data_IF_239975276725
#
_entry.id   IF_239975276725
#
_cell.length_a   1.000
_cell.length_b   1.000
_cell.length_c   1.000
_cell.angle_alpha   90.00
_cell.angle_beta   90.00
_cell.angle_gamma   90.00
#
_symmetry.space_group_name_H-M   'P 1'
#
loop_
_entity.id
_entity.type
_entity.pdbx_description
1 polymer ?
#
# COMPACT_ATOMS: atom_id res chain seq x y z
N UNK A 1 -25.58 -5.33 -10.13
CA UNK A 1 -25.96 -4.06 -11.03
C UNK A 1 -25.22 -4.35 -12.48
N UNK A 2 -26.08 -4.81 -13.17
CA UNK A 2 -25.30 -5.22 -14.69
C UNK A 2 -25.60 -3.75 -15.11
N UNK A 3 -24.59 -2.89 -16.10
CA UNK A 3 -24.28 -2.10 -17.35
C UNK A 3 -23.91 -1.33 -16.47
N UNK A 4 -22.72 -0.97 -16.11
CA UNK A 4 -21.80 0.34 -16.74
C UNK A 4 -21.32 0.00 -17.81
N UNK A 5 -21.33 0.38 -19.51
CA UNK A 5 -20.76 -0.10 -20.76
C UNK A 5 -19.48 0.37 -20.08
N UNK A 6 -18.59 -0.11 -20.79
CA UNK A 6 -16.93 0.60 -20.77
C UNK A 6 -16.95 1.82 -21.85
N UNK A 7 -17.85 1.52 -22.56
CA UNK A 7 -18.01 2.45 -23.84
C UNK A 7 -18.19 4.04 -23.13
N UNK A 8 -19.07 4.04 -22.25
CA UNK A 8 -19.69 5.21 -21.46
C UNK A 8 -18.55 5.99 -20.34
N UNK A 9 -17.43 5.37 -20.66
CA UNK A 9 -16.13 5.45 -19.72
C UNK A 9 -15.17 5.75 -21.17
N UNK A 10 -15.07 5.70 -22.08
CA UNK A 10 -14.39 6.17 -23.36
C UNK A 10 -14.72 7.37 -24.20
N UNK A 11 -16.08 7.80 -23.72
CA UNK A 11 -16.49 8.39 -24.87
C UNK A 11 -17.00 10.24 -23.98
N UNK A 12 -16.57 10.08 -22.89
CA UNK A 12 -16.58 11.53 -22.28
C UNK A 12 -17.68 12.12 -20.87
N UNK A 13 -17.41 11.73 -19.84
CA UNK A 13 -16.74 10.55 -18.98
C UNK A 13 -17.20 10.89 -17.57
N UNK A 14 -16.78 9.87 -16.68
CA UNK A 14 -17.69 9.34 -15.73
C UNK A 14 -15.83 9.86 -14.66
N UNK A 15 -16.31 11.02 -14.05
CA UNK A 15 -14.60 11.58 -13.38
C UNK A 15 -14.41 10.23 -12.29
N UNK A 16 -13.13 10.07 -11.92
CA UNK A 16 -12.90 9.47 -11.23
C UNK A 16 -13.52 9.50 -9.95
N UNK A 17 -13.69 10.53 -9.09
CA UNK A 17 -14.41 10.93 -7.57
C UNK A 17 -15.71 10.72 -8.19
N UNK A 18 -16.69 11.13 -8.97
CA UNK A 18 -17.95 10.27 -9.17
C UNK A 18 -18.31 8.53 -9.23
N UNK A 19 -17.42 8.12 -10.23
CA UNK A 19 -16.94 6.39 -9.63
C UNK A 19 -16.58 6.32 -8.53
N UNK A 20 -16.04 6.87 -7.68
CA UNK A 20 -15.68 5.99 -6.50
C UNK A 20 -16.85 6.53 -5.25
N UNK A 21 -17.38 7.85 -5.48
CA UNK A 21 -18.28 8.13 -4.68
C UNK A 21 -19.87 6.88 -5.35
N UNK A 22 -20.04 6.67 -6.39
CA UNK A 22 -20.56 5.50 -6.89
C UNK A 22 -20.50 4.27 -5.98
N UNK A 23 -19.01 3.88 -6.22
CA UNK A 23 -18.60 2.45 -5.48
C UNK A 23 -19.26 2.63 -3.84
N UNK A 24 -18.81 3.52 -3.49
CA UNK A 24 -19.34 3.92 -1.74
C UNK A 24 -20.39 3.76 -1.34
N UNK A 25 -21.37 4.61 -2.07
CA UNK A 25 -22.73 4.41 -1.98
C UNK A 25 -23.72 3.26 -2.31
N UNK A 26 -22.92 2.36 -3.30
CA UNK A 26 -23.09 0.99 -3.11
C UNK A 26 -22.52 0.16 -2.45
N UNK A 27 -21.84 0.61 -1.97
CA UNK A 27 -20.94 -0.67 -0.84
C UNK A 27 -20.35 -1.85 -2.00
N UNK A 28 -19.68 -1.11 -3.48
CA UNK A 28 -19.14 -2.34 -3.81
C UNK A 28 -17.88 -2.00 -4.04
N UNK A 29 -17.06 -3.11 -4.78
CA UNK A 29 -15.57 -2.48 -4.93
C UNK A 29 -15.10 -1.43 -5.62
N UNK A 30 -13.95 -0.74 -5.37
CA UNK A 30 -13.96 0.64 -5.66
C UNK A 30 -12.82 0.00 -7.20
N UNK A 31 -13.34 0.14 -8.43
CA UNK A 31 -12.77 -0.26 -9.85
C UNK A 31 -12.58 1.40 -10.38
N UNK A 32 -11.39 1.96 -10.68
CA UNK A 32 -10.91 3.03 -11.23
C UNK A 32 -11.27 2.88 -12.51
N UNK A 33 -11.88 3.93 -13.17
CA UNK A 33 -12.12 4.09 -14.56
C UNK A 33 -11.36 3.83 -15.58
N UNK A 34 -9.89 4.24 -15.22
CA UNK A 34 -8.72 4.69 -15.99
C UNK A 34 -7.64 4.04 -16.04
N UNK A 35 -7.98 2.43 -16.15
CA UNK A 35 -7.12 0.98 -16.42
C UNK A 35 -6.14 1.59 -17.13
N UNK A 36 -6.02 2.62 -18.08
CA UNK A 36 -4.69 2.67 -19.13
C UNK A 36 -4.20 3.47 -19.08
N UNK A 37 -4.57 4.60 -17.84
CA UNK A 37 -4.10 5.81 -17.86
C UNK A 37 -2.30 5.75 -17.27
N UNK A 38 -2.05 5.04 -16.53
CA UNK A 38 -0.77 4.72 -16.08
C UNK A 38 0.08 4.60 -16.88
N UNK A 39 0.07 4.30 -18.11
CA UNK A 39 0.63 4.15 -19.32
C UNK A 39 1.18 5.52 -20.15
N UNK A 40 0.25 6.83 -19.61
CA UNK A 40 0.88 7.76 -19.88
C UNK A 40 1.94 8.53 -19.27
N UNK A 41 1.59 8.35 -17.79
CA UNK A 41 2.66 8.86 -17.06
C UNK A 41 4.40 7.30 -17.21
N UNK A 42 3.93 6.34 -17.23
CA UNK A 42 4.81 4.97 -16.63
C UNK A 42 4.65 4.48 -18.59
N UNK A 43 5.06 4.48 -19.46
CA UNK A 43 5.14 4.01 -20.62
C UNK A 43 5.48 2.62 -20.57
N UNK A 44 6.78 2.90 -20.15
CA UNK A 44 7.31 1.00 -19.96
C UNK A 44 6.64 -0.29 -18.38
N UNK A 45 5.20 0.60 -18.01
CA UNK A 45 4.37 -0.12 -17.30
C UNK A 45 3.18 -0.63 -17.78
N UNK A 46 2.96 -0.36 -19.14
CA UNK A 46 1.78 -0.10 -19.88
C UNK A 46 0.83 -2.07 -19.61
N UNK A 47 1.53 -2.94 -19.70
CA UNK A 47 1.24 -4.00 -19.35
C UNK A 47 1.16 -4.50 -18.06
N UNK A 48 1.90 -4.04 -17.13
CA UNK A 48 1.58 -4.56 -15.33
C UNK A 48 0.44 -4.18 -14.87
N UNK A 49 0.40 -5.01 -14.27
CA UNK A 49 -0.74 -5.64 -13.59
C UNK A 49 -0.29 -4.96 -11.91
N UNK A 50 -0.44 -3.37 -12.00
CA UNK A 50 0.21 -3.23 -10.65
C UNK A 50 -1.47 -2.77 -9.94
N UNK A 51 -1.31 -3.13 -8.44
CA UNK A 51 -1.97 -2.96 -7.65
C UNK A 51 -2.04 -0.71 -7.21
N UNK A 52 -3.43 -0.83 -6.66
CA UNK A 52 -3.54 0.73 -6.97
C UNK A 52 -2.39 1.29 -5.61
N UNK A 53 -1.67 2.17 -5.78
CA UNK A 53 -0.89 2.79 -5.09
C UNK A 53 0.57 1.79 -5.18
N UNK A 54 0.48 1.19 -5.73
CA UNK A 54 1.73 0.34 -5.64
C UNK A 54 3.23 0.99 -6.50
N UNK A 55 2.70 1.74 -7.90
CA UNK A 55 4.03 2.52 -8.49
C UNK A 55 4.40 3.59 -7.64
N UNK A 56 3.40 4.32 -7.08
CA UNK A 56 3.67 5.22 -5.95
C UNK A 56 4.55 4.70 -4.87
N UNK A 57 4.52 3.50 -4.34
CA UNK A 57 5.23 3.52 -3.03
C UNK A 57 6.53 2.12 -3.21
N UNK A 58 6.50 1.86 -4.34
CA UNK A 58 7.66 0.75 -5.01
C UNK A 58 8.28 1.35 -6.25
N UNK A 59 8.28 2.25 -6.92
CA UNK A 59 9.06 2.77 -7.99
C UNK A 59 10.03 3.53 -7.71
N UNK A 60 11.26 3.56 -8.12
CA UNK A 60 11.92 4.96 -7.70
C UNK A 60 11.94 5.51 -8.68
N UNK A 61 11.64 7.03 -9.04
CA UNK A 61 11.02 7.72 -9.95
C UNK A 61 12.16 9.13 -9.83
N UNK A 62 12.93 9.66 -10.83
CA UNK A 62 13.82 10.09 -10.17
C UNK A 62 13.66 11.67 -10.76
N UNK A 63 14.09 12.70 -10.09
CA UNK A 63 13.18 14.40 -9.17
C UNK A 63 13.96 14.84 -11.18
N UNK A 64 12.56 15.59 -11.12
CA UNK A 64 13.11 16.50 -12.17
C UNK A 64 13.00 18.30 -11.97
N UNK A 65 13.32 18.59 -11.40
CA UNK A 65 12.95 20.17 -10.66
C UNK A 65 13.01 20.47 -12.49
N UNK A 66 12.74 20.67 -13.57
CA UNK A 66 13.30 21.59 -14.52
C UNK A 66 11.53 21.73 -14.63
N UNK A 67 10.80 19.97 -15.18
CA UNK A 67 9.57 19.71 -15.02
C UNK A 67 8.69 20.64 -13.91
N UNK A 68 9.28 20.44 -12.90
CA UNK A 68 8.26 21.06 -11.57
C UNK A 68 8.10 22.52 -11.69
N UNK A 69 9.57 23.32 -12.51
CA UNK A 69 9.77 24.99 -12.71
C UNK A 69 8.44 25.14 -14.27
N UNK A 70 8.58 24.19 -14.95
CA UNK A 70 8.13 24.73 -16.15
C UNK A 70 6.21 24.51 -16.02
N UNK A 71 5.90 23.36 -15.13
CA UNK A 71 4.35 23.81 -14.52
C UNK A 71 3.97 25.10 -14.26
N UNK A 72 4.67 25.17 -13.06
CA UNK A 72 4.83 26.56 -12.29
C UNK A 72 4.88 27.65 -12.74
N UNK A 73 5.36 27.78 -14.25
CA UNK A 73 5.37 28.68 -15.23
C UNK A 73 4.27 28.89 -15.84
N UNK A 74 3.95 27.47 -16.13
CA UNK A 74 2.59 27.61 -16.69
C UNK A 74 1.05 27.98 -16.32
N UNK A 75 1.15 28.01 -14.37
CA UNK A 75 0.46 28.51 -13.29
C UNK A 75 0.26 30.14 -13.78
N UNK A 76 1.46 30.36 -13.21
CA UNK A 76 2.09 31.72 -13.72
C UNK A 76 1.29 32.36 -14.69
N UNK A 77 1.74 31.75 -16.32
CA UNK A 77 1.24 32.44 -17.28
C UNK A 77 -0.24 32.04 -17.38
N UNK A 78 -1.00 31.25 -16.83
CA UNK A 78 -2.83 31.67 -17.12
C UNK A 78 -3.41 32.54 -16.00
N UNK A 79 -2.40 32.56 -15.14
CA UNK A 79 -3.04 33.73 -13.76
C UNK A 79 -2.95 35.00 -14.51
N UNK A 80 -1.60 35.85 -15.20
CA UNK A 80 -1.28 36.50 -15.67
C UNK A 80 -2.11 36.75 -16.61
N UNK A 81 -2.37 36.28 -17.75
CA UNK A 81 -3.48 36.23 -18.52
C UNK A 81 -5.15 36.52 -18.10
N UNK A 82 -5.73 35.84 -17.41
CA UNK A 82 -6.91 36.03 -16.61
C UNK A 82 -6.89 37.41 -15.73
N UNK A 83 -5.78 38.45 -15.85
CA UNK A 83 -5.07 39.56 -14.91
C UNK A 83 -5.35 40.65 -16.21
N UNK A 84 -4.75 40.35 -17.43
CA UNK A 84 -4.40 41.39 -18.14
C UNK A 84 -4.96 40.98 -19.48
N UNK A 85 -5.75 40.43 -19.37
CA UNK A 85 -6.47 40.05 -20.91
C UNK A 85 -7.81 39.84 -20.59
N UNK A 86 -9.06 40.05 -21.31
CA UNK A 86 -10.63 39.47 -21.60
C UNK A 86 -10.17 37.80 -22.12
N UNK A 87 -10.02 37.26 -20.89
CA UNK A 87 -9.91 35.74 -20.73
C UNK A 87 -11.12 35.01 -21.05
N UNK A 88 -11.26 34.33 -22.30
CA UNK A 88 -12.83 33.48 -23.14
C UNK A 88 -12.32 32.25 -22.89
N UNK A 89 -13.35 31.24 -23.15
CA UNK A 89 -13.57 30.16 -22.22
C UNK A 89 -12.76 29.38 -23.23
N UNK A 90 -12.59 29.47 -24.81
CA UNK A 90 -11.20 28.92 -25.61
C UNK A 90 -9.62 28.95 -25.18
N UNK A 91 -9.62 29.88 -24.77
CA UNK A 91 -7.92 30.55 -24.72
C UNK A 91 -7.83 29.36 -22.83
N UNK A 92 -8.92 29.96 -21.86
CA UNK A 92 -8.75 29.34 -20.74
C UNK A 92 -8.71 27.76 -20.58
N UNK A 93 -9.69 27.24 -21.86
CA UNK A 93 -9.40 25.79 -22.34
C UNK A 93 -7.99 25.64 -22.40
N UNK A 94 -7.39 26.33 -23.66
CA UNK A 94 -6.46 25.41 -23.91
C UNK A 94 -5.02 25.57 -23.13
N UNK A 95 -5.28 26.81 -21.82
CA UNK A 95 -4.68 26.61 -20.57
C UNK A 95 -4.28 25.33 -20.00
N UNK A 96 -5.52 25.11 -19.57
CA UNK A 96 -6.09 24.24 -18.94
C UNK A 96 -5.61 22.73 -19.30
N UNK A 97 -5.92 22.58 -20.87
CA UNK A 97 -6.08 21.31 -21.64
C UNK A 97 -4.18 21.37 -21.50
N UNK A 98 -3.16 21.97 -21.63
CA UNK A 98 -1.51 21.85 -21.32
C UNK A 98 -1.13 21.45 -20.17
N UNK A 99 -2.05 22.26 -19.04
CA UNK A 99 -1.41 21.83 -17.85
C UNK A 99 -1.91 20.47 -17.36
N UNK A 100 -2.95 20.06 -17.66
CA UNK A 100 -3.84 18.64 -17.71
C UNK A 100 -3.01 17.97 -18.37
N UNK A 101 -2.44 17.83 -19.62
CA UNK A 101 -1.69 16.93 -20.85
C UNK A 101 -0.31 17.31 -20.00
N UNK A 102 0.23 18.45 -19.69
CA UNK A 102 1.38 17.90 -18.80
C UNK A 102 1.60 17.29 -17.51
N UNK A 103 0.61 16.91 -16.94
CA UNK A 103 0.58 16.03 -15.73
C UNK A 103 -0.38 14.76 -15.92
N UNK A 104 -0.35 14.66 -16.92
CA UNK A 104 -0.96 13.26 -17.00
C UNK A 104 -0.12 12.62 -18.18
N UNK A 105 0.83 13.02 -18.40
CA UNK A 105 2.16 12.31 -18.91
C UNK A 105 3.23 12.28 -18.09
N UNK A 106 3.50 12.61 -16.85
CA UNK A 106 4.16 12.57 -15.96
C UNK A 106 4.00 11.84 -14.97
N UNK A 107 5.07 10.95 -14.02
CA UNK A 107 4.75 10.64 -12.85
C UNK A 107 4.98 11.59 -12.04
N UNK A 108 3.77 11.97 -11.16
CA UNK A 108 3.79 12.75 -9.99
C UNK A 108 4.63 13.41 -9.33
N UNK A 109 5.05 12.05 -8.72
CA UNK A 109 6.54 11.99 -7.74
C UNK A 109 7.58 12.62 -8.39
N UNK A 110 7.51 12.92 -9.69
CA UNK A 110 9.16 13.42 -9.49
C UNK A 110 9.13 14.37 -9.74
N UNK A 111 8.16 15.28 -9.89
CA UNK A 111 7.99 16.70 -9.47
C UNK A 111 7.01 17.29 -8.52
N UNK A 112 6.34 17.07 -7.88
CA UNK A 112 5.21 17.60 -7.15
C UNK A 112 5.69 18.00 -6.22
N UNK A 113 6.61 17.36 -5.39
CA UNK A 113 7.55 18.45 -3.84
C UNK A 113 7.77 19.77 -4.38
N UNK A 114 9.01 19.89 -5.50
CA UNK A 114 9.12 20.67 -5.96
C UNK A 114 8.14 22.22 -6.13
N UNK A 115 7.35 21.71 -7.31
CA UNK A 115 6.20 22.57 -7.75
C UNK A 115 5.56 22.67 -6.62
N UNK A 116 5.38 21.87 -5.06
CA UNK A 116 4.56 22.00 -4.25
C UNK A 116 5.66 23.67 -3.37
N UNK A 117 6.79 23.55 -3.15
CA UNK A 117 7.72 24.46 -2.88
C UNK A 117 7.93 25.58 -3.28
N UNK A 118 8.06 25.56 -5.07
CA UNK A 118 7.93 27.31 -5.36
C UNK A 118 6.38 27.76 -5.71
N UNK A 119 5.71 26.64 -5.62
CA UNK A 119 4.17 27.27 -5.41
C UNK A 119 3.88 28.22 -3.74
N UNK A 120 4.30 27.37 -2.54
CA UNK A 120 4.01 27.91 -1.51
C UNK A 120 5.16 29.43 -1.13
N UNK A 121 6.45 29.17 -1.88
CA UNK A 121 7.54 30.59 -1.35
C UNK A 121 6.75 31.26 -2.00
N UNK A 122 6.01 31.26 -3.54
CA UNK A 122 5.46 32.25 -4.67
C UNK A 122 4.39 32.96 -3.29
N UNK A 123 3.26 32.41 -2.79
CA UNK A 123 2.36 32.60 -2.07
C UNK A 123 2.95 33.39 -0.77
N UNK A 124 4.01 32.83 0.21
CA UNK A 124 4.44 33.09 1.38
C UNK A 124 4.91 34.81 0.60
N UNK A 125 5.91 34.83 -0.19
CA UNK A 125 6.38 36.31 -0.66
C UNK A 125 5.38 37.39 -1.14
N UNK A 126 4.05 37.09 -1.35
CA UNK A 126 2.86 37.89 -2.19
C UNK A 126 2.19 37.71 -1.30
N UNK A 127 2.39 38.29 0.35
CA UNK A 127 1.43 38.40 1.25
C UNK A 127 0.33 39.62 1.68
N UNK A 128 -0.23 40.27 0.13
CA UNK A 128 -1.30 41.11 -0.17
C UNK A 128 -2.44 39.50 0.18
N UNK A 129 -3.37 40.01 0.97
CA UNK A 129 -4.56 38.99 1.49
C UNK A 129 -5.81 38.23 0.22
N UNK A 130 -4.99 38.33 -1.49
CA UNK A 130 -5.33 38.43 -2.48
C UNK A 130 -4.05 37.99 -3.52
N UNK A 131 -3.79 37.27 -2.94
CA UNK A 131 -2.96 36.40 -4.25
C UNK A 131 -3.95 35.87 -5.59
N UNK A 132 -4.12 36.46 -6.23
CA UNK A 132 -4.72 35.32 -7.22
C UNK A 132 -4.23 33.97 -7.97
N UNK A 133 -3.18 34.28 -7.93
CA UNK A 133 -2.17 32.70 -8.51
C UNK A 133 -3.01 31.49 -7.72
N UNK A 134 -2.68 31.83 -5.94
CA UNK A 134 -3.26 31.03 -5.27
C UNK A 134 -4.83 30.49 -5.28
N UNK A 135 -5.18 31.77 -5.38
CA UNK A 135 -7.43 31.72 -5.71
C UNK A 135 -7.49 30.84 -6.47
N UNK A 136 -6.98 31.12 -8.23
CA UNK A 136 -7.20 30.79 -9.55
C UNK A 136 -6.60 29.14 -8.98
N UNK A 137 -5.53 28.85 -8.65
CA UNK A 137 -4.95 27.55 -8.75
C UNK A 137 -5.64 26.25 -7.94
N UNK A 138 -6.27 27.15 -6.47
CA UNK A 138 -7.48 26.07 -5.48
C UNK A 138 -8.58 26.13 -6.72
N UNK A 139 -9.01 26.75 -7.13
CA UNK A 139 -9.82 26.21 -8.03
C UNK A 139 -9.86 25.46 -8.87
N UNK A 140 -8.78 25.24 -9.55
CA UNK A 140 -8.15 24.40 -11.11
C UNK A 140 -8.02 22.96 -9.64
N UNK A 141 -7.38 22.89 -9.10
CA UNK A 141 -7.02 21.24 -8.39
C UNK A 141 -8.53 20.83 -7.86
N UNK A 142 -9.69 21.86 -7.06
CA UNK A 142 -10.90 21.23 -7.21
C UNK A 142 -11.56 20.68 -8.20
N UNK A 143 -11.60 21.67 -9.56
CA UNK A 143 -12.08 20.74 -10.98
C UNK A 143 -11.17 19.90 -10.96
N UNK A 144 -9.92 19.60 -10.70
CA UNK A 144 -9.70 18.31 -10.91
C UNK A 144 -9.48 17.34 -10.58
N UNK A 145 -9.61 17.44 -9.32
CA UNK A 145 -10.16 16.63 -8.29
C UNK A 145 -11.37 15.61 -8.53
N UNK A 146 -12.10 17.00 -8.49
CA UNK A 146 -13.48 16.73 -8.84
C UNK A 146 -14.38 15.86 -10.30
N UNK A 147 -13.45 16.57 -11.27
CA UNK A 147 -14.22 16.58 -12.51
C UNK A 147 -12.95 15.27 -13.60
N UNK A 148 -11.97 15.31 -13.55
CA UNK A 148 -10.82 14.31 -13.63
C UNK A 148 -11.16 12.60 -13.94
N UNK A 149 -10.84 12.46 -15.03
CA UNK A 149 -10.60 10.53 -15.31
C UNK A 149 -9.25 10.21 -15.25
N UNK A 150 -8.48 10.83 -15.09
CA UNK A 150 -7.00 10.37 -14.99
C UNK A 150 -6.49 10.78 -13.93
N UNK A 151 -6.02 8.94 -12.83
CA UNK A 151 -5.07 9.73 -11.95
C UNK A 151 -4.53 10.23 -11.31
N UNK A 152 -3.55 10.91 -12.28
CA UNK A 152 -2.11 11.53 -12.45
C UNK A 152 -2.78 13.17 -11.75
N UNK A 153 -3.88 13.29 -12.86
CA UNK A 153 -4.50 14.34 -12.15
C UNK A 153 -5.30 14.76 -11.45
N UNK A 154 -5.99 13.29 -10.68
CA UNK A 154 -6.24 13.73 -9.02
C UNK A 154 -5.75 13.46 -8.44
N UNK A 155 -4.43 13.07 -8.44
CA UNK A 155 -3.11 12.84 -7.27
C UNK A 155 -2.52 13.96 -7.28
N UNK A 156 -2.43 15.10 -8.53
CA UNK A 156 -1.66 16.17 -8.78
C UNK A 156 -2.26 16.88 -7.73
N UNK A 157 -3.71 17.19 -7.93
CA UNK A 157 -4.76 17.89 -6.98
C UNK A 157 -4.76 17.23 -5.62
N UNK A 158 -4.99 16.43 -5.28
CA UNK A 158 -5.06 16.02 -4.00
C UNK A 158 -3.85 16.32 -3.19
N UNK A 159 -2.61 16.42 -3.79
CA UNK A 159 -1.45 16.71 -3.07
C UNK A 159 -1.39 18.32 -3.04
N UNK A 160 -1.63 19.06 -3.94
CA UNK A 160 -1.77 20.64 -4.10
C UNK A 160 -2.70 21.07 -3.42
N UNK A 161 -3.96 20.25 -2.59
CA UNK A 161 -4.92 20.48 -2.05
C UNK A 161 -4.48 20.40 -0.25
N UNK A 162 -3.73 19.35 -0.28
CA UNK A 162 -2.93 19.10 1.08
C UNK A 162 -2.08 20.36 1.50
N UNK A 163 -1.79 21.04 0.89
CA UNK A 163 -0.84 21.86 1.26
C UNK A 163 -1.69 23.73 1.21
N UNK A 164 -3.06 23.71 1.56
CA UNK A 164 -3.89 24.92 1.40
C UNK A 164 -5.05 24.61 2.03
N UNK A 165 -5.41 25.59 2.97
CA UNK A 165 -6.71 25.55 3.65
C UNK A 165 -7.79 24.65 3.15
N UNK A 166 -7.95 23.47 3.43
CA UNK A 166 -9.40 22.90 3.39
C UNK A 166 -10.76 23.24 4.05
N UNK A 167 -11.18 24.00 3.26
CA UNK A 167 -12.25 23.94 3.19
C UNK A 167 -13.73 22.96 3.36
N UNK A 168 -14.32 22.68 3.37
CA UNK A 168 -15.74 22.08 3.65
C UNK A 168 -15.78 21.08 2.57
N UNK A 169 -16.13 21.75 1.24
CA UNK A 169 -15.79 21.06 0.05
C UNK A 169 -14.53 20.26 -0.11
N UNK A 170 -13.45 20.81 -0.12
CA UNK A 170 -12.34 20.48 -0.53
C UNK A 170 -11.94 19.24 0.66
N UNK A 171 -12.56 19.39 1.79
CA UNK A 171 -12.53 18.18 2.82
C UNK A 171 -13.62 16.85 2.16
N UNK A 172 -14.69 17.16 1.79
CA UNK A 172 -15.43 16.01 1.55
C UNK A 172 -14.91 15.75 -0.09
N UNK A 173 -14.36 15.96 -0.66
CA UNK A 173 -13.56 15.53 -2.00
C UNK A 173 -12.19 15.01 -1.73
N UNK A 174 -11.93 15.07 -1.12
CA UNK A 174 -10.75 14.26 0.10
C UNK A 174 -10.71 13.45 0.41
N UNK A 175 -11.95 13.03 1.58
CA UNK A 175 -12.46 11.82 2.10
C UNK A 175 -12.86 10.86 1.06
N UNK A 176 -13.89 11.37 0.49
CA UNK A 176 -14.58 10.61 -0.56
C UNK A 176 -13.62 9.77 -1.29
N UNK A 177 -12.15 10.33 -2.02
CA UNK A 177 -11.21 9.78 -2.80
C UNK A 177 -10.56 8.97 -2.13
N UNK A 178 -10.17 9.26 -0.29
CA UNK A 178 -9.76 8.35 0.07
C UNK A 178 -9.73 7.18 0.76
N UNK A 179 -11.15 7.08 0.04
CA UNK A 179 -11.38 5.24 0.14
C UNK A 179 -10.66 4.48 -1.03
N UNK A 180 -10.10 5.40 -1.85
CA UNK A 180 -8.95 4.09 -2.95
C UNK A 180 -7.29 4.25 -2.11
N UNK A 181 -7.18 3.29 -2.42
CA UNK A 181 -5.49 3.05 -2.26
C UNK A 181 -4.86 3.72 -2.93
N UNK A 182 -5.19 4.15 -4.29
CA UNK A 182 -4.30 5.26 -4.83
C UNK A 182 -3.96 6.49 -4.57
N UNK A 183 -4.97 7.15 -3.98
CA UNK A 183 -4.99 8.32 -3.82
C UNK A 183 -4.58 8.95 -1.84
N UNK A 184 -4.40 7.32 -1.22
CA UNK A 184 -4.34 7.68 -0.20
C UNK A 184 -3.17 8.42 0.69
N UNK A 185 -1.88 8.34 -0.13
CA UNK A 185 -0.71 9.40 0.41
C UNK A 185 -1.05 11.33 0.73
N UNK A 186 -1.74 11.77 -0.57
CA UNK A 186 -1.68 12.70 -0.86
C UNK A 186 -2.86 13.54 0.40
N UNK A 187 -4.16 12.37 0.15
CA UNK A 187 -5.12 12.47 1.38
C UNK A 187 -4.76 12.57 2.72
N UNK A 188 -3.74 11.30 3.27
CA UNK A 188 -3.24 10.95 4.13
C UNK A 188 -2.22 12.35 4.98
N UNK A 189 -1.33 13.13 4.16
CA UNK A 189 -0.79 14.18 4.21
C UNK A 189 -1.98 15.37 4.45
N UNK A 190 -2.70 15.53 3.59
CA UNK A 190 -3.44 16.40 4.01
C UNK A 190 -4.42 16.58 5.34
N UNK A 191 -5.31 15.38 5.68
CA UNK A 191 -5.46 15.10 7.13
C UNK A 191 -4.56 15.26 8.02
N UNK A 192 -3.86 14.48 7.84
CA UNK A 192 -2.18 15.16 8.96
C UNK A 192 -2.43 16.88 8.90
N UNK A 193 -2.13 17.51 7.97
CA UNK A 193 -1.64 18.75 8.06
C UNK A 193 -3.02 19.72 8.87
N UNK A 194 -4.18 18.90 8.58
CA UNK A 194 -5.25 19.52 9.88
C UNK A 194 -5.65 19.27 11.10
N UNK A 195 -4.41 17.95 11.64
CA UNK A 195 -4.61 17.16 12.42
C UNK A 195 -5.75 16.23 12.76
N UNK A 196 -6.41 16.05 11.70
CA UNK A 196 -7.89 15.18 11.65
C UNK A 196 -7.13 14.14 11.19
N UNK A 197 -7.04 13.45 12.71
CA UNK A 197 -6.44 12.05 12.63
C UNK A 197 -7.69 10.75 12.86
N UNK A 198 -8.69 10.85 13.52
CA UNK A 198 -10.12 10.17 13.33
C UNK A 198 -10.08 10.21 12.05
N UNK A 199 -10.20 10.63 10.74
CA UNK A 199 -10.02 10.83 9.71
C UNK A 199 -9.45 10.03 8.84
N UNK A 200 -7.67 10.03 9.07
CA UNK A 200 -7.05 8.98 9.03
C UNK A 200 -7.37 7.65 9.40
N UNK A 201 -7.63 7.44 10.83
CA UNK A 201 -8.07 6.39 11.47
C UNK A 201 -9.22 5.50 10.58
N UNK A 202 -10.26 6.00 10.64
CA UNK A 202 -11.46 6.01 9.50
C UNK A 202 -10.82 5.14 8.07
N UNK A 203 -10.15 5.87 7.49
CA UNK A 203 -9.77 5.81 6.18
C UNK A 203 -8.88 4.48 6.14
N UNK A 204 -7.87 4.20 7.14
CA UNK A 204 -7.10 3.02 7.37
C UNK A 204 -8.07 1.85 7.55
N UNK A 205 -8.45 1.77 8.13
CA UNK A 205 -9.25 0.88 8.60
C UNK A 205 -10.29 0.11 6.90
N UNK A 206 -10.40 1.16 5.82
CA UNK A 206 -11.63 0.74 4.73
C UNK A 206 -10.68 0.12 3.81
N UNK A 207 -9.54 0.88 3.60
CA UNK A 207 -8.57 0.46 2.17
C UNK A 207 -7.94 -0.49 2.87
N UNK A 208 -6.98 -1.29 1.88
CA UNK A 208 -6.72 -3.15 2.23
C UNK A 208 -5.42 -3.22 1.57
N UNK A 209 -4.89 -1.96 0.61
CA UNK A 209 -3.27 -2.34 0.36
C UNK A 209 -2.73 -1.12 0.62
N UNK A 210 -2.02 -0.87 -0.12
CA UNK A 210 -0.71 0.17 0.29
C UNK A 210 -1.33 1.90 0.58
N UNK A 211 -2.65 2.21 0.12
CA UNK A 211 -3.11 2.81 1.04
C UNK A 211 -3.28 2.83 1.93
N UNK A 212 -3.69 1.77 2.92
CA UNK A 212 -3.04 1.48 4.39
C UNK A 212 -2.34 1.68 5.17
N UNK A 213 -0.72 1.16 4.30
CA UNK A 213 0.19 1.81 4.78
C UNK A 213 0.78 3.52 4.77
N UNK A 214 -0.40 4.05 3.59
CA UNK A 214 0.25 5.71 3.78
C UNK A 214 -0.74 6.12 4.71
N UNK A 215 -1.62 5.59 5.43
CA UNK A 215 -2.59 6.23 6.12
C UNK A 215 -2.31 6.12 7.40
N UNK A 216 -1.63 4.86 7.77
CA UNK A 216 -0.57 4.63 8.94
C UNK A 216 0.59 5.47 9.25
N UNK A 217 1.27 5.71 8.02
CA UNK A 217 2.61 6.33 8.00
C UNK A 217 2.17 7.91 8.81
N UNK A 218 1.15 8.00 8.90
CA UNK A 218 0.47 9.46 9.10
C UNK A 218 -0.74 9.86 10.80
N UNK A 219 -0.87 8.58 11.13
CA UNK A 219 -1.98 7.71 11.67
C UNK A 219 -0.79 8.44 13.43
N UNK A 220 -1.83 9.04 14.00
CA UNK A 220 -1.14 9.15 15.68
C UNK A 220 -1.44 8.25 16.41
N UNK A 221 -0.66 7.53 17.38
CA UNK A 221 -1.20 6.75 18.58
C UNK A 221 -1.83 7.62 19.26
N UNK A 222 -3.23 8.03 19.66
CA UNK A 222 -3.60 8.86 20.84
C UNK A 222 -4.60 8.01 21.88
N UNK A 223 -4.67 7.35 21.91
CA UNK A 223 -5.68 6.44 22.52
C UNK A 223 -5.31 4.81 22.49
N UNK A 224 -5.90 3.78 23.16
CA UNK A 224 -5.78 2.95 23.39
C UNK A 224 -6.44 2.07 22.26
N UNK A 225 -7.67 2.55 21.75
CA UNK A 225 -8.17 1.62 20.48
C UNK A 225 -7.53 1.88 19.44
N UNK A 226 -6.64 3.12 19.45
CA UNK A 226 -6.06 3.08 17.94
C UNK A 226 -4.61 1.72 17.70
N UNK A 227 -3.84 2.22 19.25
CA UNK A 227 -2.69 1.11 19.49
C UNK A 227 -3.44 -0.17 19.40
N UNK A 228 -4.26 -0.98 19.98
CA UNK A 228 -4.97 -2.19 19.70
C UNK A 228 -5.23 -2.63 18.47
N UNK A 229 -6.28 -1.33 17.72
CA UNK A 229 -6.52 -1.72 16.36
C UNK A 229 -4.91 -1.63 15.13
N UNK A 230 -4.12 -1.22 15.92
CA UNK A 230 -2.82 -1.47 14.81
C UNK A 230 -2.34 -2.56 15.39
N UNK A 231 -2.13 -3.34 16.54
CA UNK A 231 -1.27 -4.57 16.76
C UNK A 231 -2.67 -5.63 16.44
N UNK A 232 -3.86 -5.56 16.00
CA UNK A 232 -4.53 -6.79 16.32
C UNK A 232 -5.15 -6.84 14.74
N UNK A 233 -5.33 -5.69 14.27
CA UNK A 233 -6.17 -5.68 12.79
C UNK A 233 -5.50 -5.17 11.67
N UNK A 234 -4.78 -4.25 11.66
CA UNK A 234 -4.21 -3.55 10.65
C UNK A 234 -3.23 -4.06 9.60
N UNK A 235 -2.44 -5.49 10.27
CA UNK A 235 -1.69 -6.10 9.22
C UNK A 235 -2.61 -7.13 8.31
N UNK A 236 -4.05 -7.03 8.67
CA UNK A 236 -4.96 -8.00 7.90
C UNK A 236 -5.68 -7.46 6.66
N UNK A 237 -4.73 -6.90 5.90
CA UNK A 237 -4.64 -6.29 4.46
C UNK A 237 -3.74 -7.28 3.47
N UNK A 238 -4.33 -6.86 2.14
CA UNK A 238 -4.77 -7.75 0.63
C UNK A 238 -3.04 -7.45 0.56
N UNK A 239 -2.45 -6.34 0.51
CA UNK A 239 -1.16 -5.99 -0.37
C UNK A 239 -0.10 -5.73 1.06
N UNK A 240 0.73 -5.23 0.86
CA UNK A 240 1.98 -4.69 1.94
C UNK A 240 2.01 -4.80 3.48
N UNK A 241 1.36 -6.47 3.75
CA UNK A 241 1.24 -6.72 5.25
C UNK A 241 3.03 -6.50 5.71
N UNK A 242 4.14 -6.89 5.32
CA UNK A 242 5.40 -6.47 5.84
C UNK A 242 5.54 -5.40 6.62
N UNK A 243 5.41 -3.81 5.01
CA UNK A 243 5.15 -2.58 5.47
C UNK A 243 4.22 -2.39 6.74
N UNK A 244 2.92 -2.61 6.51
CA UNK A 244 2.17 -2.51 8.06
C UNK A 244 2.86 -3.38 8.84
N UNK A 245 3.33 -4.36 9.22
CA UNK A 245 3.29 -5.13 10.33
C UNK A 245 4.62 -4.11 10.73
N UNK A 246 5.79 -4.07 10.28
CA UNK A 246 6.60 -3.29 10.51
C UNK A 246 6.18 -1.47 11.60
N UNK A 247 5.21 -1.06 10.54
CA UNK A 247 4.64 0.07 11.49
C UNK A 247 3.99 -0.55 12.24
N UNK A 248 3.05 -1.54 12.72
CA UNK A 248 2.19 -1.74 13.88
C UNK A 248 3.33 -2.34 14.98
N UNK A 249 4.47 -2.87 14.92
CA UNK A 249 5.73 -2.85 15.71
C UNK A 249 6.20 -2.39 16.70
N UNK A 250 6.64 -0.97 15.41
CA UNK A 250 7.21 0.04 15.78
C UNK A 250 6.18 0.71 16.63
N UNK A 251 4.87 1.57 15.74
CA UNK A 251 4.59 2.82 16.18
C UNK A 251 3.31 2.35 17.32
N UNK A 252 2.76 1.29 17.67
CA UNK A 252 1.59 0.17 18.36
C UNK A 252 2.37 -0.39 19.65
N UNK A 253 3.89 0.23 19.50
CA UNK A 253 4.69 -0.34 20.83
C UNK A 253 4.66 -1.57 21.32
N UNK A 254 4.70 -2.46 20.65
CA UNK A 254 4.53 -4.05 20.67
C UNK A 254 4.77 -4.75 21.80
N UNK A 255 6.21 -3.76 22.07
CA UNK A 255 6.96 -4.31 23.34
C UNK A 255 6.93 -4.00 24.80
N UNK A 256 6.11 -2.40 24.87
CA UNK A 256 5.34 -1.98 25.51
C UNK A 256 4.43 -2.81 26.20
N UNK A 257 3.51 -2.86 25.18
CA UNK A 257 1.87 -3.78 24.84
C UNK A 257 2.37 -4.74 26.17
N UNK A 258 3.39 -6.01 25.35
CA UNK A 258 3.51 -7.13 26.03
C UNK A 258 3.59 -7.07 27.12
N UNK A 259 4.75 -6.09 27.72
CA UNK A 259 5.72 -5.92 28.81
C UNK A 259 3.85 -5.33 29.86
N UNK A 260 3.09 -4.94 29.50
CA UNK A 260 2.28 -4.10 30.66
C UNK A 260 0.92 -5.10 30.93
N UNK A 261 0.66 -6.11 29.62
CA UNK A 261 -0.41 -7.22 29.72
C UNK A 261 -0.16 -8.74 29.62
N UNK A 262 1.43 -8.59 29.46
CA UNK A 262 1.99 -10.02 29.16
C UNK A 262 1.44 -10.85 27.68
N UNK A 263 1.10 -12.07 27.37
CA UNK A 263 0.59 -12.69 26.46
C UNK A 263 -0.85 -13.90 27.11
N UNK A 264 -1.52 -13.05 26.37
CA UNK A 264 -2.87 -14.06 25.55
C UNK A 264 -2.77 -14.56 24.65
N UNK A 265 -3.65 -15.97 24.12
CA UNK A 265 -3.33 -16.64 23.00
C UNK A 265 -3.98 -15.45 21.71
N UNK A 266 -4.60 -14.61 22.11
CA UNK A 266 -4.96 -13.86 21.37
C UNK A 266 -3.73 -12.71 20.52
N UNK A 267 -3.42 -12.18 21.88
CA UNK A 267 -1.64 -11.37 21.59
C UNK A 267 -0.93 -12.37 21.39
N UNK A 268 -0.67 -13.07 21.58
CA UNK A 268 0.12 -14.36 20.95
C UNK A 268 -0.22 -14.55 19.51
N UNK A 269 -1.05 -14.73 18.95
CA UNK A 269 -1.52 -14.83 17.83
C UNK A 269 -1.21 -13.76 16.75
N UNK A 270 -1.58 -12.80 17.36
CA UNK A 270 -1.54 -11.29 16.63
C UNK A 270 0.08 -10.80 16.18
N UNK A 271 0.81 -11.16 17.29
CA UNK A 271 2.35 -10.84 17.76
C UNK A 271 3.19 -12.06 16.55
N UNK A 272 2.23 -13.49 16.49
CA UNK A 272 2.84 -14.29 15.54
C UNK A 272 2.53 -14.18 14.02
N UNK A 273 1.76 -13.68 14.11
CA UNK A 273 1.25 -12.71 12.84
C UNK A 273 2.17 -11.66 11.78
N UNK A 274 2.85 -10.75 12.90
CA UNK A 274 2.78 -9.21 12.89
C UNK A 274 4.49 -9.90 11.99
N UNK A 275 5.02 -11.22 12.94
CA UNK A 275 6.30 -11.84 12.80
C UNK A 275 6.55 -12.03 11.71
N UNK A 276 5.58 -13.11 11.50
CA UNK A 276 5.66 -13.77 10.16
C UNK A 276 5.66 -13.12 8.80
N UNK A 277 5.08 -12.04 8.93
CA UNK A 277 4.95 -11.28 7.76
C UNK A 277 6.24 -10.41 7.61
N UNK A 278 7.00 -10.12 8.67
CA UNK A 278 8.44 -9.77 8.29
C UNK A 278 9.62 -10.64 7.85
N UNK A 279 9.32 -11.70 8.51
CA UNK A 279 10.14 -12.66 8.18
C UNK A 279 10.38 -13.48 6.62
N UNK A 280 8.69 -13.06 5.94
CA UNK A 280 8.63 -13.50 4.89
C UNK A 280 8.55 -12.88 3.78
N UNK A 281 9.12 -11.38 4.35
CA UNK A 281 9.63 -10.20 3.50
C UNK A 281 10.73 -10.22 2.64
N UNK A 282 10.87 -9.73 1.43
CA UNK A 282 12.05 -9.39 1.00
C UNK A 282 12.50 -7.88 0.81
N UNK A 283 11.36 -7.09 1.29
CA UNK A 283 11.38 -5.74 1.38
C UNK A 283 11.98 -4.98 2.55
N UNK A 284 11.17 -5.84 3.53
CA UNK A 284 11.62 -4.62 4.71
C UNK A 284 12.68 -5.79 5.78
N UNK A 285 13.38 -4.90 6.23
CA UNK A 285 14.76 -5.75 7.28
C UNK A 285 14.06 -5.62 8.70
N UNK A 286 14.15 -6.68 9.45
CA UNK A 286 13.49 -6.75 10.82
C UNK A 286 14.65 -5.92 11.64
N UNK A 287 16.01 -5.52 11.18
CA UNK A 287 16.91 -4.98 12.16
C UNK A 287 16.43 -3.64 11.85
N UNK A 288 15.48 -3.13 11.52
CA UNK A 288 15.08 -1.84 11.47
C UNK A 288 14.03 -1.45 12.94
N UNK A 289 13.91 -2.59 13.15
CA UNK A 289 13.39 -2.23 14.55
C UNK A 289 14.09 -2.76 15.61
N UNK A 290 14.04 -1.63 16.30
CA UNK A 290 14.82 -1.85 17.63
C UNK A 290 14.34 -2.41 18.98
N UNK A 291 13.30 -2.95 18.89
CA UNK A 291 13.36 -3.90 19.93
C UNK A 291 13.05 -5.38 19.52
N UNK A 292 13.30 -5.61 18.27
CA UNK A 292 13.15 -7.17 17.62
C UNK A 292 13.49 -8.04 18.31
N UNK A 293 14.64 -7.44 19.26
CA UNK A 293 15.86 -9.27 19.70
C UNK A 293 14.70 -9.24 20.97
N UNK A 294 14.32 -8.56 21.66
CA UNK A 294 13.24 -8.48 23.15
C UNK A 294 12.15 -8.86 22.63
N UNK A 295 11.36 -8.62 21.73
CA UNK A 295 9.90 -9.05 21.34
C UNK A 295 10.18 -10.44 20.61
N UNK A 296 11.26 -11.10 19.78
CA UNK A 296 11.20 -12.57 19.58
C UNK A 296 11.38 -13.55 20.89
N UNK A 297 12.52 -13.16 21.74
CA UNK A 297 13.01 -13.49 23.05
C UNK A 297 11.28 -13.54 24.01
N UNK A 298 10.44 -12.94 24.29
CA UNK A 298 9.65 -13.24 24.91
C UNK A 298 8.47 -13.94 24.44
N UNK A 299 8.67 -14.13 22.83
CA UNK A 299 7.73 -14.62 22.19
C UNK A 299 8.05 -16.24 22.28
N UNK A 300 9.21 -16.20 21.98
CA UNK A 300 9.61 -17.41 21.81
C UNK A 300 9.83 -17.95 23.54
N UNK A 301 10.14 -17.46 24.74
CA UNK A 301 9.74 -17.46 26.18
C UNK A 301 8.31 -18.10 26.55
N UNK A 302 7.24 -17.44 25.76
CA UNK A 302 5.88 -17.48 26.27
C UNK A 302 5.22 -19.01 25.49
N UNK A 303 6.25 -19.64 24.43
CA UNK A 303 5.56 -20.86 23.89
C UNK A 303 5.63 -21.82 24.49
N UNK A 304 6.35 -22.29 25.73
CA UNK A 304 6.75 -23.27 26.72
C UNK A 304 4.94 -23.36 27.73
N UNK A 305 4.56 -22.40 27.40
CA UNK A 305 3.06 -22.38 28.18
C UNK A 305 1.43 -22.18 27.43
N UNK A 306 2.20 -22.38 26.11
CA UNK A 306 1.37 -22.54 25.11
C UNK A 306 0.78 -23.83 24.08
N UNK A 307 -0.57 -24.02 23.78
CA UNK A 307 -0.77 -25.45 22.90
C UNK A 307 -0.62 -24.80 21.65
N UNK A 308 0.48 -25.62 21.42
CA UNK A 308 0.97 -25.32 19.54
C UNK A 308 0.17 -26.05 18.87
N UNK A 309 -0.27 -25.33 17.81
CA UNK A 309 -1.62 -25.46 16.32
C UNK A 309 -0.17 -25.06 15.26
N UNK A 310 -1.29 -25.43 14.33
CA UNK A 310 -0.10 -25.74 13.32
C UNK A 310 0.50 -24.36 12.61
N UNK A 311 -0.41 -23.39 12.65
CA UNK A 311 -0.16 -21.86 12.50
C UNK A 311 0.79 -21.65 13.34
N UNK A 312 0.93 -21.32 14.59
CA UNK A 312 1.97 -21.29 15.68
C UNK A 312 3.23 -21.77 15.49
N UNK A 313 2.80 -23.23 15.35
CA UNK A 313 4.29 -24.06 14.81
C UNK A 313 5.13 -23.44 13.14
N UNK A 314 4.20 -23.15 12.12
CA UNK A 314 4.67 -22.28 11.19
C UNK A 314 5.79 -20.77 11.43
N UNK A 315 5.00 -20.16 12.11
CA UNK A 315 5.79 -18.85 12.62
C UNK A 315 6.84 -19.06 13.34
N UNK A 316 6.76 -20.13 14.54
CA UNK A 316 8.22 -20.36 14.89
C UNK A 316 9.19 -20.68 14.18
N UNK A 317 8.93 -22.17 13.03
CA UNK A 317 9.75 -22.35 11.96
C UNK A 317 10.37 -20.83 10.85
N UNK A 318 9.19 -20.16 10.80
CA UNK A 318 9.90 -19.20 10.05
C UNK A 318 10.63 -18.23 10.43
N UNK A 319 10.75 -17.68 12.38
CA UNK A 319 11.69 -16.64 13.10
C UNK A 319 12.64 -17.68 12.75
N UNK A 320 12.81 -19.00 13.28
CA UNK A 320 14.14 -19.66 13.25
C UNK A 320 14.96 -20.24 12.12
N UNK A 321 14.14 -20.62 10.94
CA UNK A 321 14.80 -20.38 9.56
C UNK A 321 16.12 -18.78 9.32
N UNK A 322 15.27 -17.90 10.26
CA UNK A 322 15.74 -16.41 9.47
C UNK A 322 16.74 -16.04 10.67
N UNK A 323 17.36 -16.59 11.89
CA UNK A 323 17.94 -16.18 12.98
C UNK A 323 19.34 -16.11 13.00
N UNK A 324 19.19 -17.10 10.99
CA UNK A 324 20.30 -17.26 10.93
C UNK A 324 20.99 -15.95 10.28
N UNK A 325 20.20 -14.89 9.54
CA UNK A 325 20.31 -13.54 9.78
C UNK A 325 21.31 -12.64 10.57
N UNK A 326 22.14 -11.78 10.74
CA UNK A 326 23.05 -11.51 11.60
C UNK A 326 22.12 -10.67 12.56
N UNK A 327 21.40 -10.86 13.12
CA UNK A 327 20.45 -10.36 13.90
C UNK A 327 20.82 -10.84 15.04
N UNK A 328 20.99 -11.96 15.75
CA UNK A 328 21.94 -12.53 16.67
C UNK A 328 23.17 -13.20 16.88
N UNK A 329 24.01 -13.02 18.11
CA UNK A 329 25.33 -13.72 18.22
C UNK A 329 24.86 -14.89 18.47
N UNK A 330 26.36 -16.13 18.00
CA UNK A 330 26.05 -17.22 18.37
C UNK A 330 26.04 -17.37 19.91
N UNK A 331 26.21 -16.87 20.73
CA UNK A 331 25.68 -17.24 21.93
C UNK A 331 24.16 -16.93 22.45
N UNK A 332 23.05 -15.52 21.52
CA UNK A 332 21.80 -15.90 21.48
C UNK A 332 21.60 -16.79 20.94
N UNK A 333 22.25 -17.40 20.07
CA UNK A 333 21.52 -18.29 19.06
C UNK A 333 21.44 -19.64 20.08
N UNK A 334 22.32 -19.93 20.85
CA UNK A 334 22.89 -21.51 21.71
C UNK A 334 21.83 -20.93 22.56
N UNK A 335 21.54 -19.87 23.10
CA UNK A 335 20.45 -19.90 24.11
C UNK A 335 18.77 -19.68 23.97
N UNK A 336 18.71 -19.61 22.49
CA UNK A 336 17.22 -20.51 21.99
C UNK A 336 17.62 -21.21 21.49
N UNK A 337 17.95 -22.19 21.18
CA UNK A 337 18.18 -23.61 20.55
C UNK A 337 17.59 -24.58 21.78
N UNK A 338 17.57 -24.29 23.00
CA UNK A 338 16.57 -25.85 23.87
C UNK A 338 15.20 -25.28 23.91
N UNK A 339 15.00 -23.94 23.47
CA UNK A 339 13.66 -23.55 23.14
C UNK A 339 12.75 -24.18 21.60
N UNK A 340 13.51 -24.37 21.47
CA UNK A 340 13.17 -24.75 19.63
C UNK A 340 12.97 -26.47 20.39
N UNK A 341 13.62 -26.61 20.88
CA UNK A 341 13.83 -28.44 21.20
C UNK A 341 12.63 -29.18 21.68
N UNK A 342 11.81 -28.37 22.65
CA UNK A 342 10.34 -28.41 22.62
C UNK A 342 9.92 -28.91 21.37
N UNK A 343 8.68 -30.44 21.83
CA UNK A 343 9.41 -31.10 21.00
C UNK A 343 8.42 -30.63 19.56
N UNK A 344 8.99 -29.57 18.29
CA UNK A 344 8.89 -30.35 17.03
C UNK A 344 9.05 -31.48 16.98
N UNK A 345 8.03 -32.23 16.72
CA UNK A 345 7.59 -33.39 16.09
C UNK A 345 8.65 -33.91 15.70
N UNK A 346 9.27 -35.42 16.40
CA UNK A 346 10.00 -36.49 16.10
C UNK A 346 10.57 -36.45 14.62
N UNK A 347 11.57 -35.97 14.35
CA UNK A 347 11.91 -35.90 13.05
C UNK A 347 11.56 -35.05 11.63
N UNK A 348 11.79 -33.42 11.81
CA UNK A 348 11.61 -32.34 10.74
C UNK A 348 13.02 -33.35 10.08
N UNK A 349 12.79 -33.69 9.08
CA UNK A 349 13.71 -33.48 7.58
C UNK A 349 12.84 -33.27 6.77
N UNK A 350 13.70 -31.86 5.70
CA UNK A 350 14.01 -31.50 4.54
C UNK A 350 13.94 -32.11 3.60
N UNK A 351 13.32 -32.59 2.46
CA UNK A 351 13.45 -33.17 1.06
C UNK A 351 14.50 -32.04 0.36
N UNK A 352 15.02 -32.85 -0.59
CA UNK A 352 15.97 -31.88 -1.67
C UNK A 352 15.29 -30.55 -2.40
N UNK A 353 13.85 -30.60 -2.04
CA UNK A 353 12.77 -29.67 -3.28
C UNK A 353 12.02 -29.26 -1.96
N UNK A 354 13.27 -29.07 -0.55
CA UNK A 354 12.36 -27.76 0.32
C UNK A 354 11.18 -28.53 0.56
N UNK A 355 10.72 -29.49 0.90
CA UNK A 355 9.05 -30.51 1.51
C UNK A 355 9.76 -31.11 2.73
N UNK A 356 9.22 -30.62 4.06
CA UNK A 356 8.95 -31.26 4.99
C UNK A 356 7.90 -32.36 5.11
N UNK A 357 7.62 -33.52 5.05
CA UNK A 357 6.65 -34.25 6.02
C UNK A 357 6.72 -34.69 7.48
N UNK A 358 5.32 -33.89 7.81
CA UNK A 358 5.33 -34.04 9.33
C UNK A 358 4.25 -35.16 9.74
N UNK A 359 4.92 -36.21 10.50
CA UNK A 359 3.62 -37.25 11.13
C UNK A 359 3.68 -36.51 12.74
N UNK A 360 2.22 -35.99 12.79
CA UNK A 360 1.49 -35.53 14.17
C UNK A 360 1.80 -36.95 14.87
N UNK A 361 1.59 -36.67 16.47
CA UNK A 361 1.68 -37.72 17.57
C UNK A 361 0.09 -38.47 17.49
N UNK A 362 -0.81 -38.13 16.41
CA UNK A 362 -1.77 -38.96 15.76
C UNK A 362 -1.09 -39.59 14.55
N UNK A 363 -0.60 -40.84 14.20
CA UNK A 363 -0.30 -41.16 13.14
C UNK A 363 -1.11 -41.47 11.49
N UNK A 364 -2.24 -41.17 11.84
CA UNK A 364 -3.50 -41.31 11.17
C UNK A 364 -3.18 -39.62 10.29
N UNK A 365 -2.72 -38.91 11.04
CA UNK A 365 -2.47 -37.76 9.64
C UNK A 365 -1.39 -37.57 9.61
N UNK A 366 -1.26 -37.36 7.97
CA UNK A 366 0.33 -36.68 7.05
C UNK A 366 -0.31 -35.39 6.76
N UNK A 367 0.88 -34.16 7.44
CA UNK A 367 1.16 -32.93 6.37
C UNK A 367 2.00 -33.31 5.24
N UNK A 368 2.00 -32.12 4.43
CA UNK A 368 3.69 -32.09 4.09
C UNK A 368 3.12 -30.43 3.55
N UNK A 369 4.77 -29.84 3.91
CA UNK A 369 4.77 -28.50 3.96
C UNK A 369 5.68 -28.13 3.09
N UNK A 370 5.44 -27.34 2.05
CA UNK A 370 6.20 -26.65 0.92
C UNK A 370 7.08 -25.70 1.29
N UNK A 371 8.19 -25.23 1.51
CA UNK A 371 8.50 -24.20 2.01
C UNK A 371 8.39 -23.26 0.39
N UNK A 372 7.40 -22.18 0.64
CA UNK A 372 7.47 -21.57 -0.10
C UNK A 372 8.14 -20.46 -0.75
N UNK A 373 8.55 -20.86 -1.77
CA UNK A 373 9.46 -19.93 -2.66
C UNK A 373 8.88 -18.96 -3.53
N UNK A 374 8.66 -18.00 -2.67
CA UNK A 374 8.51 -16.23 -3.57
C UNK A 374 8.06 -16.69 -4.98
N UNK A 375 6.41 -16.25 -4.96
CA UNK A 375 5.42 -15.76 -5.82
C UNK A 375 6.06 -15.55 -7.32
N UNK A 376 6.18 -16.94 -8.00
CA UNK A 376 6.38 -16.46 -9.62
C UNK A 376 4.95 -17.02 -10.10
N UNK A 377 3.97 -16.28 -10.40
CA UNK A 377 3.06 -16.24 -11.60
C UNK A 377 2.47 -17.82 -11.99
N UNK A 378 1.74 -18.27 -10.89
CA UNK A 378 0.71 -19.06 -11.28
C UNK A 378 -0.45 -18.49 -12.29
N UNK A 379 -0.10 -18.48 -13.81
CA UNK A 379 -0.71 -18.38 -14.41
C UNK A 379 -2.81 -19.69 -14.14
N UNK A 380 -3.19 -19.34 -14.03
CA UNK A 380 -4.70 -19.65 -13.81
C UNK A 380 -4.87 -20.44 -15.48
N UNK A 381 -4.94 -21.91 -14.96
CA UNK A 381 -5.37 -22.74 -16.33
C UNK A 381 -6.62 -23.62 -16.36
N UNK A 382 -7.83 -23.29 -16.59
CA UNK A 382 -9.30 -23.79 -16.68
C UNK A 382 -8.95 -25.13 -16.59
N UNK A 383 -9.94 -25.57 -15.25
CA UNK A 383 -10.97 -26.53 -15.02
C UNK A 383 -11.42 -27.35 -16.53
N UNK A 384 -10.96 -28.23 -16.97
CA UNK A 384 -11.42 -29.51 -17.87
C UNK A 384 -11.59 -30.37 -17.09
N UNK A 385 -13.30 -31.36 -16.85
CA UNK A 385 -13.65 -32.12 -17.01
C UNK A 385 -13.16 -33.69 -17.26
N UNK A 386 -13.41 -34.61 -16.30
CA UNK A 386 -12.89 -36.09 -17.04
C UNK A 386 -13.65 -36.84 -17.51
N UNK A 387 -13.24 -37.40 -18.79
CA UNK A 387 -13.47 -38.13 -19.74
C UNK A 387 -12.47 -39.02 -19.98
N UNK A 388 -12.56 -40.71 -19.70
CA UNK A 388 -12.24 -41.49 -20.07
C UNK A 388 -11.74 -41.70 -21.65
N UNK A 389 -10.39 -42.22 -22.00
CA UNK A 389 -10.32 -43.94 -22.61
C UNK A 389 -8.82 -43.71 -22.32
N UNK A 390 -8.71 -45.42 -22.53
CA UNK A 390 -7.59 -46.04 -22.64
C UNK A 390 -7.24 -46.34 -24.25
N UNK A 391 -5.75 -45.98 -24.41
CA UNK A 391 -4.73 -47.18 -25.20
C UNK A 391 -3.66 -46.94 -25.81
N UNK A 392 -3.10 -47.49 -25.38
CA UNK A 392 -1.42 -47.84 -26.88
C UNK A 392 -0.68 -47.36 -26.87
N UNK A 393 0.44 -47.60 -26.26
CA UNK A 393 2.14 -47.50 -27.04
C UNK A 393 2.09 -47.23 -28.34
N UNK A 394 3.89 -45.80 -28.57
CA UNK A 394 4.47 -46.51 -29.01
C UNK A 394 5.30 -45.57 -28.88
N UNK A 395 6.78 -45.80 -28.57
CA UNK A 395 8.12 -45.23 -29.43
C UNK A 395 8.72 -43.58 -29.55
N UNK A 396 9.47 -43.14 -29.26
CA UNK A 396 10.82 -42.94 -29.44
C UNK A 396 11.00 -41.40 -29.77
N UNK A 397 12.50 -40.43 -29.61
CA UNK A 397 13.08 -39.61 -30.24
C UNK A 397 12.47 -38.27 -29.60
N UNK A 398 13.90 -37.82 -29.06
CA UNK A 398 14.60 -36.40 -28.88
C UNK A 398 13.73 -35.43 -29.55
N UNK A 399 14.05 -34.14 -28.98
CA UNK A 399 15.13 -32.94 -29.31
C UNK A 399 15.46 -32.14 -28.21
N UNK A 400 16.36 -31.74 -28.28
CA UNK A 400 16.96 -30.57 -27.96
C UNK A 400 16.50 -29.24 -28.14
N UNK A 401 16.14 -28.04 -27.79
CA UNK A 401 17.02 -27.33 -27.42
C UNK A 401 16.56 -26.20 -26.25
#
# INVERSE_FOLDING_TARGET
>A
MNNVKLSDIMDGELSIYSCILYCISNKLDIVLPDSDSIALAFPNLKDKNLQYGEADNTIKVKKDEAAARELFNMFLQIHNECINLSMDNEKMDGYLGRIYTFIISRPILSYIYEFTSLFLNHVENNQNSLDGVRILSVDIFKHFLRDAPHREAVKFAAFMLSVTHQDSETRMLLDTIGHCDEFALPVARAFAYDKDNESIFKLAKFVKGWGRFNYLSYMEIDSIDKREWLIFESYKCDFCQDYVSLIALKYGDVLGYLKENGFDDRIYDAVGDLLDNIYASKYVDFSDYKDSKEVIKLFIDDIINREINDARQYVLVSILNTLDSNLFSDSERELLAPLVQVPLFENLTFDKDNKATIFCRDKSKKYVIERVSNIESKKTKSVKKSGKIKNTKKDSKNYRI
#
